data_IF_851960281443
#
_entry.id   IF_851960281443
#
_cell.length_a   1.000
_cell.length_b   1.000
_cell.length_c   1.000
_cell.angle_alpha   90.00
_cell.angle_beta   90.00
_cell.angle_gamma   90.00
#
_symmetry.space_group_name_H-M   'P 1'
#
loop_
_entity.id
_entity.type
_entity.pdbx_description
1 polymer ?
#
# COMPACT_ATOMS: atom_id res chain seq x y z
N UNK A 1 56.46 -50.42 -9.61
CA UNK A 1 55.81 -50.27 -8.40
C UNK A 1 55.74 -48.85 -8.06
N UNK A 2 57.12 -48.59 -8.32
CA UNK A 2 57.24 -46.69 -7.39
C UNK A 2 57.19 -45.42 -8.31
N UNK A 3 57.05 -46.02 -9.51
CA UNK A 3 56.77 -45.13 -10.44
C UNK A 3 55.02 -44.54 -10.85
N UNK A 4 54.25 -45.39 -10.67
CA UNK A 4 52.80 -45.68 -10.70
C UNK A 4 52.05 -44.87 -9.88
N UNK A 5 52.78 -44.71 -8.61
CA UNK A 5 51.93 -44.13 -7.10
C UNK A 5 52.72 -42.59 -7.44
N UNK A 6 53.56 -42.34 -7.85
CA UNK A 6 54.06 -40.79 -8.09
C UNK A 6 53.07 -40.29 -9.54
N UNK A 7 52.82 -40.86 -10.49
CA UNK A 7 52.15 -40.31 -11.48
C UNK A 7 50.75 -39.86 -10.68
N UNK A 8 50.19 -41.03 -9.78
CA UNK A 8 48.84 -40.81 -9.70
C UNK A 8 49.32 -40.04 -8.43
N UNK A 9 49.65 -39.16 -7.58
CA UNK A 9 50.17 -38.29 -7.11
C UNK A 9 50.05 -36.98 -7.57
N UNK A 10 50.85 -37.21 -8.26
CA UNK A 10 50.61 -35.61 -9.20
C UNK A 10 49.30 -35.65 -10.06
N UNK A 11 48.93 -36.40 -10.08
CA UNK A 11 47.17 -36.37 -10.59
C UNK A 11 46.41 -35.99 -9.94
N UNK A 12 46.45 -36.41 -8.38
CA UNK A 12 45.70 -36.05 -7.85
C UNK A 12 45.36 -34.76 -6.98
N UNK A 13 47.23 -33.71 -6.72
CA UNK A 13 47.38 -32.76 -6.68
C UNK A 13 47.17 -31.90 -7.67
N UNK A 14 47.30 -32.17 -8.65
CA UNK A 14 46.54 -31.61 -10.35
C UNK A 14 44.45 -30.93 -10.26
N UNK A 15 44.45 -32.52 -9.37
CA UNK A 15 43.17 -32.24 -9.66
C UNK A 15 42.41 -31.31 -8.16
N UNK A 16 43.00 -31.54 -7.17
CA UNK A 16 42.75 -31.00 -6.11
C UNK A 16 43.29 -29.42 -6.23
N UNK A 17 44.15 -28.97 -7.26
CA UNK A 17 44.44 -27.65 -7.40
C UNK A 17 43.18 -26.50 -8.18
N UNK A 18 42.15 -27.40 -9.18
CA UNK A 18 41.54 -27.30 -10.52
C UNK A 18 40.55 -27.17 -9.59
N UNK A 19 39.93 -28.35 -9.03
CA UNK A 19 38.94 -28.03 -7.83
C UNK A 19 38.67 -26.79 -7.10
N UNK A 20 39.54 -26.21 -5.89
CA UNK A 20 40.08 -25.05 -5.46
C UNK A 20 39.94 -23.88 -6.21
N UNK A 21 40.49 -23.77 -7.35
CA UNK A 21 40.17 -22.63 -8.25
C UNK A 21 38.58 -22.55 -8.48
N UNK A 22 37.88 -23.92 -8.86
CA UNK A 22 36.43 -23.60 -8.95
C UNK A 22 35.63 -22.93 -8.32
N UNK A 23 36.05 -23.91 -7.09
CA UNK A 23 35.04 -23.27 -5.47
C UNK A 23 35.35 -21.74 -5.43
N UNK A 24 36.97 -21.40 -5.45
CA UNK A 24 37.07 -19.39 -5.41
C UNK A 24 36.36 -18.82 -6.24
N UNK A 25 36.22 -19.89 -7.46
CA UNK A 25 34.77 -18.60 -8.40
C UNK A 25 33.69 -18.78 -8.13
N UNK A 26 33.24 -19.97 -7.64
CA UNK A 26 32.07 -20.11 -7.07
C UNK A 26 31.59 -19.38 -6.31
N UNK A 27 32.45 -18.98 -5.48
CA UNK A 27 32.31 -18.33 -4.17
C UNK A 27 32.62 -16.69 -4.63
N UNK A 28 33.12 -16.41 -5.18
CA UNK A 28 33.21 -14.83 -6.07
C UNK A 28 31.78 -14.37 -7.13
N UNK A 29 30.94 -15.80 -7.70
CA UNK A 29 29.59 -15.77 -7.97
C UNK A 29 28.52 -16.05 -7.37
N UNK A 30 28.83 -16.25 -5.72
CA UNK A 30 27.93 -16.31 -5.02
C UNK A 30 27.80 -14.77 -4.28
N UNK A 31 29.24 -14.43 -4.13
CA UNK A 31 29.00 -13.05 -3.33
C UNK A 31 28.59 -11.73 -4.19
N UNK A 32 28.77 -12.14 -5.58
CA UNK A 32 27.80 -11.24 -6.93
C UNK A 32 26.88 -11.08 -6.63
N UNK A 33 26.17 -12.76 -6.36
CA UNK A 33 24.55 -12.48 -6.50
C UNK A 33 23.84 -12.23 -5.55
N UNK A 34 24.57 -12.69 -4.32
CA UNK A 34 23.51 -11.67 -2.99
C UNK A 34 23.91 -9.90 -3.22
N UNK A 35 24.60 -9.42 -3.78
CA UNK A 35 25.23 -7.84 -3.80
C UNK A 35 24.12 -7.85 -4.58
N UNK A 36 23.66 -7.85 -6.25
CA UNK A 36 22.48 -8.25 -7.05
C UNK A 36 21.62 -8.51 -6.46
N UNK A 37 21.32 -9.41 -5.22
CA UNK A 37 20.30 -9.71 -4.79
C UNK A 37 19.14 -8.06 -3.98
N UNK A 38 20.64 -8.15 -2.82
CA UNK A 38 20.43 -7.01 -1.88
C UNK A 38 20.12 -5.41 -2.96
N UNK A 39 20.30 -5.56 -3.99
CA UNK A 39 20.24 -4.22 -5.13
C UNK A 39 18.70 -4.61 -5.72
N UNK A 40 18.20 -5.46 -5.94
CA UNK A 40 16.85 -5.83 -6.29
C UNK A 40 15.95 -5.66 -5.45
N UNK A 41 16.17 -5.84 -4.00
CA UNK A 41 15.23 -6.43 -3.02
C UNK A 41 14.19 -4.78 -2.06
N UNK A 42 16.31 -3.65 -2.59
CA UNK A 42 16.06 -2.25 -2.12
C UNK A 42 15.14 -1.74 -3.39
N UNK A 43 15.53 -1.84 -4.34
CA UNK A 43 14.61 -1.50 -5.75
C UNK A 43 12.83 -1.76 -5.75
N UNK A 44 12.84 -2.70 -5.04
CA UNK A 44 11.42 -3.12 -4.77
C UNK A 44 10.46 -2.81 -3.76
N UNK A 45 11.61 -2.62 -2.72
CA UNK A 45 10.92 -1.87 -1.59
C UNK A 45 10.10 -0.10 -2.05
N UNK A 46 11.43 0.45 -2.90
CA UNK A 46 10.92 1.86 -3.33
C UNK A 46 9.56 1.76 -4.51
N UNK A 47 9.89 0.91 -5.16
CA UNK A 47 8.79 0.62 -5.98
C UNK A 47 7.41 0.49 -5.83
N UNK A 48 7.45 0.01 -4.67
CA UNK A 48 5.85 -0.65 -3.31
C UNK A 48 5.40 0.63 -2.55
N UNK A 49 6.18 1.26 -2.56
CA UNK A 49 6.15 2.17 -1.58
C UNK A 49 5.57 3.71 -2.21
N UNK A 50 6.33 4.13 -3.03
CA UNK A 50 5.85 5.00 -3.95
C UNK A 50 4.43 5.15 -4.86
N UNK A 51 3.97 4.25 -5.10
CA UNK A 51 1.91 4.41 -5.54
C UNK A 51 1.45 4.53 -4.15
N UNK A 52 1.89 3.60 -3.20
CA UNK A 52 1.10 3.42 -1.79
C UNK A 52 1.30 5.06 -1.42
N UNK A 53 2.34 5.71 -1.15
CA UNK A 53 2.60 7.10 -0.71
C UNK A 53 2.25 8.32 -1.63
N UNK A 54 2.00 8.05 -2.82
CA UNK A 54 1.54 8.89 -3.53
C UNK A 54 -0.01 9.16 -3.69
N UNK A 55 -0.83 7.40 -3.57
CA UNK A 55 -2.09 7.11 -3.32
C UNK A 55 -2.84 8.14 -2.31
N UNK A 56 -2.29 7.95 -0.84
CA UNK A 56 -2.43 8.35 0.35
C UNK A 56 -2.37 9.66 0.13
N UNK A 57 -1.37 10.07 -0.26
CA UNK A 57 -1.59 11.92 -0.61
C UNK A 57 -2.70 12.09 -1.36
N UNK A 58 -2.66 11.89 -2.39
CA UNK A 58 -3.96 12.08 -2.96
C UNK A 58 -5.44 12.03 -2.53
N UNK A 59 -5.28 11.03 -1.78
CA UNK A 59 -6.42 10.62 -0.90
C UNK A 59 -6.80 11.75 -0.02
N UNK A 60 -5.97 12.22 0.74
CA UNK A 60 -6.00 13.11 2.06
C UNK A 60 -6.19 14.35 1.51
N UNK A 61 -5.83 15.28 0.32
CA UNK A 61 -6.01 16.03 -0.48
C UNK A 61 -7.45 16.33 -1.04
N UNK A 62 -7.90 15.34 -1.66
CA UNK A 62 -9.55 15.11 -1.44
C UNK A 62 -10.58 15.47 -0.30
N UNK A 63 -9.84 14.31 0.60
CA UNK A 63 -10.89 14.41 1.78
C UNK A 63 -10.71 15.78 2.29
N UNK A 64 -9.86 16.16 2.37
CA UNK A 64 -10.03 17.78 2.71
C UNK A 64 -10.67 18.91 1.86
N UNK A 65 -10.64 18.91 0.41
CA UNK A 65 -11.63 19.44 -0.07
C UNK A 65 -12.83 19.13 -0.05
N UNK A 66 -12.81 17.69 0.27
CA UNK A 66 -14.63 17.61 0.30
C UNK A 66 -15.27 18.04 1.80
N UNK A 67 -14.59 18.18 2.64
CA UNK A 67 -14.91 18.27 4.05
C UNK A 67 -15.20 20.19 3.76
N UNK A 68 -14.99 20.52 3.17
CA UNK A 68 -14.36 22.27 3.22
C UNK A 68 -15.31 22.35 2.24
N UNK A 69 -16.00 21.80 1.19
CA UNK A 69 -17.22 22.21 -0.04
C UNK A 69 -18.18 21.57 1.32
N UNK A 70 -18.30 20.69 2.09
CA UNK A 70 -19.24 20.41 3.07
C UNK A 70 -19.50 21.26 3.82
N UNK A 71 -18.61 22.02 4.89
CA UNK A 71 -18.19 22.73 5.40
C UNK A 71 -19.07 24.36 4.52
N UNK A 72 -18.86 24.56 4.15
CA UNK A 72 -19.03 25.85 2.65
C UNK A 72 -20.62 25.62 2.51
N UNK A 73 -21.04 24.26 1.98
CA UNK A 73 -22.72 24.40 2.09
C UNK A 73 -23.59 24.15 3.06
N UNK A 74 -23.28 23.58 4.11
CA UNK A 74 -23.87 23.51 5.69
C UNK A 74 -23.74 24.67 6.11
N UNK A 75 -22.50 25.22 5.92
CA UNK A 75 -22.11 26.61 6.81
C UNK A 75 -21.99 26.49 7.89
N UNK A 76 -20.82 25.33 8.46
CA UNK A 76 -20.89 24.95 9.75
C UNK A 76 -19.70 24.04 10.08
N UNK A 77 -19.00 23.98 11.17
CA UNK A 77 -17.77 24.16 11.60
C UNK A 77 -17.65 22.46 11.52
N UNK A 78 -17.46 21.24 11.02
CA UNK A 78 -17.41 19.73 11.36
C UNK A 78 -16.61 19.62 12.24
N UNK A 79 -16.64 18.33 13.06
CA UNK A 79 -15.76 17.64 14.14
C UNK A 79 -15.55 16.01 13.05
N UNK A 80 -14.07 16.60 12.91
CA UNK A 80 -13.13 15.60 12.13
C UNK A 80 -12.87 14.42 12.83
N UNK A 81 -13.09 13.34 11.92
CA UNK A 81 -12.31 12.03 12.17
C UNK A 81 -13.54 11.84 13.53
N UNK A 82 -14.69 11.79 13.43
CA UNK A 82 -16.12 11.43 14.75
C UNK A 82 -16.10 9.98 14.81
N UNK A 83 -15.92 9.40 15.94
CA UNK A 83 -16.39 8.41 15.99
C UNK A 83 -17.29 7.93 16.95
N UNK A 84 -18.73 8.08 16.75
CA UNK A 84 -19.68 8.27 17.08
C UNK A 84 -20.02 6.79 17.95
N UNK A 85 -20.20 6.75 19.56
CA UNK A 85 -21.01 5.70 19.95
C UNK A 85 -21.62 4.78 19.57
N UNK A 86 -22.76 4.97 18.39
CA UNK A 86 -23.82 4.20 17.93
C UNK A 86 -23.17 3.70 16.67
N UNK A 87 -22.12 3.89 17.09
CA UNK A 87 -21.14 3.18 15.44
C UNK A 87 -20.19 2.25 15.67
N UNK A 88 -20.25 1.83 16.80
CA UNK A 88 -19.56 0.49 16.93
C UNK A 88 -17.98 0.76 16.97
N UNK A 89 -17.71 1.66 16.92
CA UNK A 89 -16.57 2.11 17.05
C UNK A 89 -15.60 2.50 15.72
N UNK A 90 -16.57 3.00 14.58
CA UNK A 90 -16.22 3.12 12.99
C UNK A 90 -16.17 4.44 13.47
N UNK A 91 -15.58 4.67 12.57
CA UNK A 91 -14.73 6.42 12.48
C UNK A 91 -15.68 6.76 11.24
N UNK A 92 -16.00 8.65 11.07
CA UNK A 92 -16.30 9.33 9.93
C UNK A 92 -15.22 10.13 9.73
N UNK A 93 -14.53 10.45 8.76
CA UNK A 93 -13.71 11.56 7.92
C UNK A 93 -14.31 12.98 9.14
N UNK A 94 -15.89 13.81 8.80
CA UNK A 94 -16.31 14.60 9.19
C UNK A 94 -17.74 14.46 9.98
N UNK A 95 -17.91 15.21 10.83
CA UNK A 95 -19.56 15.10 10.97
C UNK A 95 -19.87 16.41 11.46
N UNK A 96 -21.09 16.80 10.93
CA UNK A 96 -21.63 18.11 11.10
C UNK A 96 -23.16 17.72 12.15
N UNK A 97 -22.77 18.07 13.53
CA UNK A 97 -23.62 18.03 14.53
C UNK A 97 -25.01 18.82 14.46
N UNK A 98 -25.18 20.18 14.22
CA UNK A 98 -26.41 20.46 13.77
C UNK A 98 -27.60 19.75 13.02
N UNK A 99 -26.86 19.55 11.64
CA UNK A 99 -27.68 18.71 10.73
C UNK A 99 -27.81 17.19 10.67
N UNK A 100 -26.98 16.92 11.63
CA UNK A 100 -26.74 15.42 12.23
C UNK A 100 -25.79 14.71 10.59
N UNK A 101 -25.33 15.16 10.21
CA UNK A 101 -24.95 15.03 8.71
C UNK A 101 -23.36 14.12 9.25
N UNK A 102 -23.19 13.09 8.65
CA UNK A 102 -21.48 12.13 8.84
C UNK A 102 -21.28 12.44 6.99
N UNK A 103 -20.02 12.44 7.07
CA UNK A 103 -19.05 12.60 5.77
C UNK A 103 -18.15 11.71 5.60
N UNK A 104 -18.54 10.69 4.73
CA UNK A 104 -17.19 9.60 4.35
C UNK A 104 -16.84 9.78 2.69
N UNK A 105 -15.22 10.08 2.79
CA UNK A 105 -14.81 10.28 1.30
C UNK A 105 -14.01 8.52 1.39
N UNK A 106 -14.48 7.86 0.35
CA UNK A 106 -14.15 6.66 -0.14
C UNK A 106 -13.29 6.66 -1.21
N UNK A 107 -11.98 6.37 -1.25
CA UNK A 107 -11.03 6.36 -2.38
C UNK A 107 -11.35 4.38 -3.03
N UNK A 108 -10.67 4.67 -4.60
CA UNK A 108 -10.72 3.43 -5.23
C UNK A 108 -10.24 2.46 -4.80
N UNK A 109 -9.21 2.38 -3.68
CA UNK A 109 -8.66 1.21 -3.18
C UNK A 109 -10.25 0.85 -2.21
N UNK A 110 -10.72 1.39 -1.64
CA UNK A 110 -12.46 0.81 -1.05
C UNK A 110 -12.92 0.02 -1.87
N UNK A 111 -12.97 0.16 -3.25
CA UNK A 111 -14.14 -0.93 -3.93
C UNK A 111 -14.21 -2.22 -3.65
N UNK A 112 -13.01 -2.58 -2.92
CA UNK A 112 -12.19 -4.00 -2.87
C UNK A 112 -12.99 -4.60 -1.31
N UNK A 113 -13.64 -3.51 -0.41
CA UNK A 113 -13.64 -3.67 0.90
C UNK A 113 -15.63 -3.63 0.61
N UNK A 114 -15.90 -4.64 0.82
CA UNK A 114 -17.77 -5.16 0.47
C UNK A 114 -17.99 -3.87 2.04
N UNK A 115 -18.96 -3.16 1.70
CA UNK A 115 -19.70 -1.96 3.00
C UNK A 115 -20.54 -3.24 3.46
N UNK A 116 -20.03 -3.61 4.48
CA UNK A 116 -20.89 -4.73 4.82
C UNK A 116 -21.12 -3.91 6.27
N UNK A 117 -20.89 -2.59 6.56
CA UNK A 117 -21.25 -1.64 7.26
C UNK A 117 -23.08 -1.17 7.46
N UNK A 118 -23.43 -1.14 6.25
CA UNK A 118 -24.16 -0.71 5.82
C UNK A 118 -25.30 -1.63 6.38
N UNK A 119 -25.26 -3.04 6.93
CA UNK A 119 -26.33 -3.91 6.92
C UNK A 119 -26.80 -3.40 8.24
N UNK A 120 -26.26 -2.64 9.15
CA UNK A 120 -26.34 -1.67 10.36
C UNK A 120 -26.87 -0.19 10.04
N UNK A 121 -27.65 0.04 8.95
CA UNK A 121 -28.56 1.34 8.38
C UNK A 121 -29.20 1.56 9.66
N UNK A 122 -30.00 0.70 10.08
CA UNK A 122 -31.34 0.61 11.05
C UNK A 122 -30.45 1.39 12.16
N UNK A 123 -29.44 1.60 12.82
CA UNK A 123 -28.71 2.82 13.63
C UNK A 123 -28.53 4.46 13.10
N UNK A 124 -28.21 4.88 11.66
CA UNK A 124 -28.77 5.51 11.28
C UNK A 124 -29.88 6.35 11.03
N UNK A 125 -31.28 5.70 11.70
CA UNK A 125 -31.94 5.87 11.29
C UNK A 125 -32.86 7.63 11.71
N UNK A 126 -31.49 8.28 12.78
CA UNK A 126 -31.92 10.16 12.37
C UNK A 126 -30.67 10.31 12.20
N UNK A 127 -29.95 10.27 11.32
CA UNK A 127 -28.61 10.93 10.81
C UNK A 127 -28.48 10.86 9.79
N UNK A 128 -27.93 11.52 8.49
CA UNK A 128 -27.64 11.39 7.27
C UNK A 128 -26.37 11.04 6.99
N UNK A 129 -26.21 10.27 5.89
CA UNK A 129 -24.91 10.26 5.81
C UNK A 129 -24.64 10.69 4.26
N UNK A 130 -23.39 11.08 4.06
CA UNK A 130 -22.73 11.24 2.55
C UNK A 130 -21.93 10.98 2.56
N UNK A 131 -22.14 10.19 1.66
CA UNK A 131 -20.70 9.16 0.93
C UNK A 131 -20.46 9.61 -0.36
N UNK A 132 -19.22 9.93 -0.32
CA UNK A 132 -18.62 10.82 -1.48
C UNK A 132 -17.35 9.63 -1.82
N UNK A 133 -17.68 9.38 -3.22
CA UNK A 133 -16.71 8.29 -4.05
C UNK A 133 -16.07 9.29 -5.01
N UNK A 134 -14.44 8.83 -5.38
CA UNK A 134 -14.04 9.56 -6.28
C UNK A 134 -12.92 8.37 -7.37
N UNK A 135 -13.18 8.30 -8.46
CA UNK A 135 -12.52 7.68 -9.53
C UNK A 135 -11.49 8.32 -9.88
N UNK A 136 -10.36 7.85 -10.50
CA UNK A 136 -9.33 8.57 -11.07
C UNK A 136 -9.95 8.81 -12.48
N UNK A 137 -10.94 9.16 -12.90
CA UNK A 137 -11.64 9.62 -14.04
C UNK A 137 -13.40 9.80 -13.75
N UNK A 138 -13.23 11.39 -13.11
CA UNK A 138 -14.63 11.45 -12.89
C UNK A 138 -15.31 12.10 -14.47
N UNK A 139 -16.10 11.36 -14.84
CA UNK A 139 -16.95 12.02 -15.90
C UNK A 139 -18.60 12.44 -14.86
N UNK A 140 -18.40 13.81 -14.58
CA UNK A 140 -19.34 14.41 -14.10
C UNK A 140 -20.32 15.18 -15.38
N UNK A 141 -21.07 14.89 -16.01
CA UNK A 141 -21.45 16.05 -16.85
C UNK A 141 -22.89 16.42 -15.96
N UNK A 142 -22.88 17.82 -16.21
CA UNK A 142 -24.14 18.42 -15.04
C UNK A 142 -24.27 19.42 -16.14
N UNK A 143 -25.61 18.81 -16.20
CA UNK A 143 -26.64 19.40 -17.70
C UNK A 143 -26.29 21.05 -17.04
N UNK A 144 -26.15 21.93 -17.80
CA UNK A 144 -26.30 23.23 -18.14
C UNK A 144 -28.34 23.56 -18.25
N UNK A 145 -28.97 23.84 -16.72
CA UNK A 145 -30.08 24.26 -17.28
C UNK A 145 -30.16 25.79 -17.96
#
# INVERSE_FOLDING_TARGET
>A
MTSDLEVLIAELEAKKTDEKAKLEALEARILKLEQDQAERDARILKLEQGPVEREAKKNRKFQTRCIQIAKEILNEEPIIEYRPPFLNGLELDAFFQKYRIGLEVQGAQHRFHSTSWYKDAKKLEENFLLEVWYDEKPEIVIPKN
#
